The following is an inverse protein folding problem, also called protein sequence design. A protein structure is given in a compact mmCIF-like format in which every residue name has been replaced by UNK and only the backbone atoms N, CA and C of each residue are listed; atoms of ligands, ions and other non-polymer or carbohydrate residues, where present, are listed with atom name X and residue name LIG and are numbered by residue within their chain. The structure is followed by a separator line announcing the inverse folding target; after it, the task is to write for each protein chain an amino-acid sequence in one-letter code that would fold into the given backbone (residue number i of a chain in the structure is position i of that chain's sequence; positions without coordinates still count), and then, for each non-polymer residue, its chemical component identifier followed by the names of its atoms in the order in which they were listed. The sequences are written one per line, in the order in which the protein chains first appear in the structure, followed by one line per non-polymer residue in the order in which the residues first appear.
data_IF_530615104699
#
_entry.id   IF_530615104699
#
_cell.length_a   1.000
_cell.length_b   1.000
_cell.length_c   1.000
_cell.angle_alpha   90.00
_cell.angle_beta   90.00
_cell.angle_gamma   90.00
#
_symmetry.space_group_name_H-M   'P 1'
#
loop_
_entity.id
_entity.type
_entity.pdbx_description
1 polymer ?
#
# COMPACT_ATOMS: atom_id res chain seq x y z
N UNK A 1 12.76 29.27 -5.37
CA UNK A 1 13.32 29.91 -5.00
C UNK A 1 12.98 30.52 -3.82
N UNK A 2 13.54 30.85 -2.21
CA UNK A 2 13.49 31.72 -1.44
C UNK A 2 14.21 32.62 -1.24
N UNK A 3 14.29 33.86 -1.22
CA UNK A 3 15.09 34.93 -0.95
C UNK A 3 15.38 34.98 0.91
N UNK A 4 16.94 34.87 1.41
CA UNK A 4 16.67 34.87 2.38
C UNK A 4 18.23 36.33 2.13
N UNK A 5 18.10 36.86 3.57
CA UNK A 5 18.94 37.98 3.46
C UNK A 5 20.38 37.71 3.10
N UNK A 6 20.77 38.36 2.21
CA UNK A 6 21.91 37.91 1.54
C UNK A 6 22.32 36.68 0.55
N UNK A 7 20.85 36.15 0.51
CA UNK A 7 21.33 35.16 -0.65
C UNK A 7 20.10 34.69 -1.19
N UNK A 8 20.12 33.39 -1.64
CA UNK A 8 18.71 32.63 -1.93
C UNK A 8 18.78 31.27 -1.86
N UNK A 9 17.70 30.47 -1.34
CA UNK A 9 17.79 28.91 -1.57
C UNK A 9 16.57 28.27 -2.59
N UNK A 10 16.87 27.41 -3.00
CA UNK A 10 15.67 26.44 -3.60
C UNK A 10 15.31 25.52 -2.23
N UNK A 11 13.86 25.52 -2.40
CA UNK A 11 13.40 24.44 -2.29
C UNK A 11 12.26 23.99 -2.90
N UNK A 12 12.14 22.80 -2.91
CA UNK A 12 11.54 21.96 -3.99
C UNK A 12 9.93 21.79 -3.29
N UNK A 13 9.35 21.39 -4.68
CA UNK A 13 7.93 20.86 -4.28
C UNK A 13 7.45 20.05 -3.32
N UNK A 14 6.49 19.94 -2.60
CA UNK A 14 6.28 18.36 -1.80
C UNK A 14 6.41 17.27 -2.31
N UNK A 15 7.43 16.04 -1.94
CA UNK A 15 7.41 15.16 -2.76
C UNK A 15 8.44 14.72 -3.78
N UNK A 16 9.72 16.19 -3.18
CA UNK A 16 10.58 16.30 -4.08
C UNK A 16 11.90 16.69 -3.50
N UNK A 17 13.16 15.68 -3.70
CA UNK A 17 14.05 16.38 -3.01
C UNK A 17 15.21 17.08 -4.29
N UNK A 18 16.52 17.96 -3.52
CA UNK A 18 17.33 18.57 -5.12
C UNK A 18 17.97 17.63 -4.49
N UNK A 19 18.39 16.92 -5.86
CA UNK A 19 19.45 16.31 -6.21
C UNK A 19 20.23 16.53 -7.81
N UNK A 20 21.06 16.71 -7.78
CA UNK A 20 22.26 17.49 -9.02
C UNK A 20 21.28 18.67 -9.49
N UNK A 21 21.17 19.80 -8.35
CA UNK A 21 20.78 20.79 -8.71
C UNK A 21 18.99 20.80 -9.93
N UNK A 22 18.46 19.71 -9.34
CA UNK A 22 17.29 19.87 -9.90
C UNK A 22 16.26 18.91 -9.02
N UNK A 23 15.24 19.34 -8.83
CA UNK A 23 14.14 18.89 -7.94
C UNK A 23 13.81 17.68 -8.81
N UNK A 24 14.08 16.36 -7.84
CA UNK A 24 13.73 15.13 -8.26
C UNK A 24 12.73 14.46 -7.62
N UNK A 25 11.34 13.80 -8.17
CA UNK A 25 10.84 13.06 -7.07
C UNK A 25 11.26 12.23 -6.49
N UNK A 26 11.22 11.84 -5.22
CA UNK A 26 11.40 11.51 -4.09
C UNK A 26 10.72 9.47 -4.47
N UNK A 27 11.24 8.87 -4.46
CA UNK A 27 10.83 7.26 -5.21
C UNK A 27 10.42 6.98 -3.34
N UNK A 28 9.91 7.14 -2.34
CA UNK A 28 9.70 6.55 -1.18
C UNK A 28 9.05 5.38 -1.06
N UNK A 29 8.81 4.67 -2.34
CA UNK A 29 8.70 3.28 -2.33
C UNK A 29 9.93 2.39 -2.66
N UNK A 30 10.59 2.95 -2.77
CA UNK A 30 12.13 2.26 -2.81
C UNK A 30 12.94 2.14 -1.37
N UNK A 31 11.98 2.29 -0.26
CA UNK A 31 12.24 1.89 0.68
C UNK A 31 11.23 1.23 1.08
N UNK A 32 11.82 -0.53 1.83
CA UNK A 32 10.96 -1.27 2.12
C UNK A 32 10.22 -1.57 3.53
N UNK A 33 10.51 -0.59 4.21
CA UNK A 33 9.75 -0.39 5.31
C UNK A 33 8.79 0.58 5.46
N UNK A 34 8.28 1.48 4.58
CA UNK A 34 8.03 2.59 4.63
C UNK A 34 6.35 2.23 4.64
N UNK A 35 5.65 1.13 4.26
CA UNK A 35 4.83 0.66 4.81
C UNK A 35 4.70 -0.58 5.80
N UNK A 36 3.45 -1.03 6.32
CA UNK A 36 3.39 -1.91 7.14
C UNK A 36 3.07 -3.53 6.64
N UNK A 37 3.28 -4.49 7.01
CA UNK A 37 2.60 -5.74 6.70
C UNK A 37 1.48 -5.85 6.22
N UNK A 38 1.17 -6.68 4.84
CA UNK A 38 0.25 -6.77 4.31
C UNK A 38 -0.18 -5.34 3.68
N UNK A 39 0.60 -4.59 3.31
CA UNK A 39 0.25 -3.42 2.51
C UNK A 39 1.02 -3.20 1.59
N UNK A 40 1.11 -2.39 0.14
CA UNK A 40 1.83 -2.07 -0.84
C UNK A 40 1.71 -0.60 -0.87
N UNK A 41 3.11 -0.30 -1.43
CA UNK A 41 3.43 1.07 -1.32
C UNK A 41 3.01 1.99 -2.71
N UNK A 42 2.38 2.84 -2.47
CA UNK A 42 2.32 3.04 -4.17
C UNK A 42 2.46 4.46 -4.06
N UNK A 43 3.78 5.07 -5.04
CA UNK A 43 4.14 6.40 -5.24
C UNK A 43 2.98 7.61 -5.85
N UNK A 44 2.62 8.88 -5.65
CA UNK A 44 1.46 9.13 -5.22
C UNK A 44 2.25 10.54 -6.05
N UNK A 45 1.55 11.73 -6.70
CA UNK A 45 1.85 13.14 -6.94
C UNK A 45 1.88 13.72 -5.45
N UNK A 46 3.03 14.18 -5.16
CA UNK A 46 3.28 14.68 -3.78
C UNK A 46 3.70 14.35 -2.82
N UNK A 47 3.69 12.65 -3.04
CA UNK A 47 3.88 12.25 -1.51
C UNK A 47 3.95 10.23 -2.31
N UNK A 48 3.90 9.50 -0.88
CA UNK A 48 3.42 8.08 -1.42
C UNK A 48 1.71 7.32 -0.64
N UNK A 49 1.75 6.42 -0.64
CA UNK A 49 0.45 5.97 -0.74
C UNK A 49 0.40 4.58 0.22
N UNK A 50 -0.02 4.10 1.45
CA UNK A 50 0.10 2.48 1.96
C UNK A 50 -1.35 2.20 1.55
N UNK A 51 -1.21 0.94 1.14
CA UNK A 51 -2.71 0.61 0.23
C UNK A 51 -2.54 -1.12 0.66
N UNK A 52 -3.78 -1.39 1.06
CA UNK A 52 -4.12 -3.13 1.69
C UNK A 52 -3.06 -3.70 0.23
N UNK A 53 -2.98 -4.97 0.74
CA UNK A 53 -3.06 -6.13 -0.55
C UNK A 53 -4.27 -6.81 -0.60
N UNK A 54 -4.28 -7.64 -2.12
CA UNK A 54 -5.53 -8.59 -2.47
C UNK A 54 -6.04 -9.07 -1.14
N UNK A 55 -7.15 -9.33 -0.84
CA UNK A 55 -7.43 -10.05 0.17
C UNK A 55 -7.49 -9.51 1.56
N UNK A 56 -6.90 -8.43 1.63
CA UNK A 56 -6.64 -7.36 3.12
C UNK A 56 -8.02 -6.15 3.02
N UNK A 57 -8.12 -6.07 4.42
CA UNK A 57 -8.78 -4.74 5.09
C UNK A 57 -8.17 -4.04 6.05
N UNK A 58 -8.04 -2.92 5.82
CA UNK A 58 -8.11 -1.47 7.07
C UNK A 58 -8.57 -1.98 8.30
N UNK A 59 -8.43 -2.43 9.41
CA UNK A 59 -9.30 -1.81 10.31
C UNK A 59 -8.75 -0.56 10.65
N UNK A 60 -9.86 -0.22 12.53
CA UNK A 60 -9.97 0.67 12.83
C UNK A 60 -8.16 1.27 13.27
N UNK A 61 -7.53 0.61 13.43
CA UNK A 61 -6.23 1.18 13.96
C UNK A 61 -5.74 1.82 12.84
N UNK A 62 -5.68 0.77 11.89
CA UNK A 62 -4.96 1.21 10.32
C UNK A 62 -4.01 0.30 10.36
N UNK A 63 -4.51 -1.00 10.93
CA UNK A 63 -3.72 -2.25 10.09
C UNK A 63 -4.72 -2.97 8.86
N UNK A 64 -3.83 -4.18 8.02
CA UNK A 64 -4.26 -5.28 6.80
C UNK A 64 -4.53 -5.83 7.92
N UNK A 65 -6.00 -6.16 7.52
CA UNK A 65 -6.49 -7.96 7.87
C UNK A 65 -6.72 -8.66 7.20
N UNK A 66 -6.37 -10.04 7.02
CA UNK A 66 -7.49 -10.48 6.08
C UNK A 66 -8.29 -10.86 5.82
N UNK A 67 -8.67 -10.67 5.07
CA UNK A 67 -10.73 -10.60 4.71
C UNK A 67 -10.99 -11.93 4.24
N UNK A 68 -12.00 -12.69 5.72
CA UNK A 68 -12.35 -13.81 5.47
C UNK A 68 -13.45 -14.23 4.58
N UNK A 69 -12.93 -14.44 2.85
CA UNK A 69 -14.11 -14.67 1.81
C UNK A 69 -15.32 -15.54 2.18
N UNK A 70 -14.83 -16.53 2.62
CA UNK A 70 -15.87 -17.74 3.18
C UNK A 70 -17.18 -17.03 3.94
N UNK A 71 -17.46 -15.45 4.56
CA UNK A 71 -18.36 -15.51 4.78
C UNK A 71 -18.99 -14.73 3.91
N UNK A 72 -19.44 -14.91 2.66
CA UNK A 72 -20.28 -14.31 1.34
C UNK A 72 -20.64 -16.11 1.11
N UNK A 73 -19.84 -16.85 1.19
CA UNK A 73 -20.43 -18.22 0.89
C UNK A 73 -19.85 -18.78 -0.70
N UNK A 74 -18.78 -17.99 -1.30
CA UNK A 74 -18.32 -17.98 -2.71
C UNK A 74 -18.61 -19.49 -4.02
N UNK A 75 -18.09 -20.26 -2.79
CA UNK A 75 -17.89 -21.61 -3.37
C UNK A 75 -19.67 -22.37 -3.06
N UNK A 76 -20.31 -22.01 -4.15
CA UNK A 76 -21.85 -22.38 -4.63
C UNK A 76 -21.81 -23.82 -5.38
N UNK A 77 -20.75 -24.42 -5.80
CA UNK A 77 -20.65 -25.46 -6.81
C UNK A 77 -20.66 -27.25 -5.93
N UNK A 78 -21.40 -28.10 -6.19
CA UNK A 78 -21.14 -29.49 -5.84
C UNK A 78 -20.95 -29.59 -4.17
N UNK A 79 -21.32 -28.93 -3.46
CA UNK A 79 -21.27 -29.20 -1.92
C UNK A 79 -19.41 -29.49 -1.59
N UNK A 80 -18.92 -28.06 -2.20
CA UNK A 80 -18.13 -27.86 -2.29
C UNK A 80 -17.26 -26.80 -0.50
N UNK A 81 -16.57 -27.12 0.57
CA UNK A 81 -16.38 -26.54 1.54
C UNK A 81 -15.17 -25.39 1.43
N UNK A 82 -15.67 -24.25 1.62
CA UNK A 82 -14.69 -22.93 2.17
C UNK A 82 -13.93 -23.29 2.96
N UNK A 83 -12.71 -22.86 2.40
CA UNK A 83 -11.29 -22.66 3.58
C UNK A 83 -10.62 -21.36 3.26
N UNK A 84 -10.49 -20.13 4.57
CA UNK A 84 -9.86 -19.14 4.27
C UNK A 84 -8.47 -19.09 4.55
N UNK A 85 -7.84 -18.38 3.47
CA UNK A 85 -6.21 -18.88 3.60
C UNK A 85 -5.83 -17.30 3.74
N UNK A 86 -4.48 -17.01 3.72
CA UNK A 86 -4.15 -15.51 4.04
C UNK A 86 -4.03 -14.92 2.83
N UNK A 87 -4.64 -14.23 2.85
CA UNK A 87 -5.05 -13.11 1.70
C UNK A 87 -5.67 -13.79 0.20
N UNK A 88 -6.41 -15.10 0.62
CA UNK A 88 -7.29 -15.63 -0.52
C UNK A 88 -8.44 -16.69 0.16
N UNK A 89 -8.47 -17.21 -0.34
CA UNK A 89 -9.43 -19.04 -0.31
C UNK A 89 -9.58 -19.93 -1.28
N UNK A 90 -9.75 -20.92 -1.25
CA UNK A 90 -9.77 -22.47 -1.40
C UNK A 90 -10.94 -22.48 -1.22
N UNK A 91 -11.77 -23.42 -2.14
CA UNK A 91 -13.13 -24.49 -2.33
C UNK A 91 -12.23 -25.66 -2.30
N UNK A 92 -12.92 -26.75 -1.60
CA UNK A 92 -12.38 -27.97 -1.41
C UNK A 92 -12.98 -28.83 -1.87
N UNK A 93 -13.62 -29.63 -2.51
CA UNK A 93 -14.31 -30.66 -3.33
C UNK A 93 -14.50 -31.92 -2.08
N UNK A 94 -15.55 -32.51 -1.89
CA UNK A 94 -15.52 -33.89 -1.00
C UNK A 94 -14.69 -34.91 -1.79
N UNK A 95 -14.87 -35.74 -1.22
CA UNK A 95 -13.55 -37.45 -1.64
C UNK A 95 -14.64 -38.29 -2.25
#
# INVERSE_FOLDING_TARGET
CINTPGSYRCECAPGTTLTDNACKYIDECSDNEICSENMICENKDGGYSCLCKEGYKKDREGYCLDVDECRTNPCTKNDTTCENLEGTYICVCPD
#
